data_IF_749171050107
#
_entry.id   IF_749171050107
#
_cell.length_a   1.000
_cell.length_b   1.000
_cell.length_c   1.000
_cell.angle_alpha   90.00
_cell.angle_beta   90.00
_cell.angle_gamma   90.00
#
_symmetry.space_group_name_H-M   'P 1'
#
loop_
_entity.id
_entity.type
_entity.pdbx_description
1 polymer ?
#
# COMPACT_ATOMS: atom_id res chain seq x y z
N UNK A 1 -12.76 18.60 4.86
CA UNK A 1 -11.16 17.98 4.50
C UNK A 1 -10.25 17.32 6.37
N UNK A 2 -10.76 18.38 6.81
CA UNK A 2 -9.79 18.38 8.39
C UNK A 2 -10.31 16.84 9.05
N UNK A 3 -12.29 17.01 9.22
CA UNK A 3 -12.91 15.75 9.45
C UNK A 3 -12.35 14.74 9.11
N UNK A 4 -11.83 14.84 7.68
CA UNK A 4 -11.80 13.51 7.28
C UNK A 4 -10.18 13.16 7.56
N UNK A 5 -9.28 13.82 7.68
CA UNK A 5 -7.79 13.57 7.83
C UNK A 5 -7.59 13.04 9.45
N UNK A 6 -8.55 13.86 10.56
CA UNK A 6 -8.54 12.72 11.27
C UNK A 6 -9.19 11.80 11.62
N UNK A 7 -10.20 11.43 10.66
CA UNK A 7 -10.72 9.76 10.57
C UNK A 7 -10.25 8.57 9.86
N UNK A 8 -9.57 9.60 9.38
CA UNK A 8 -9.55 8.78 8.24
C UNK A 8 -8.74 7.27 8.46
N UNK A 9 -7.47 6.85 10.20
CA UNK A 9 -7.53 6.01 10.01
C UNK A 9 -8.68 4.36 9.92
N UNK A 10 -9.69 4.88 10.98
CA UNK A 10 -11.13 4.40 11.49
C UNK A 10 -12.03 4.24 10.04
N UNK A 11 -11.80 5.46 9.27
CA UNK A 11 -12.40 4.94 7.82
C UNK A 11 -11.77 3.61 6.68
N UNK A 12 -10.38 4.09 6.72
CA UNK A 12 -9.43 2.42 6.04
C UNK A 12 -9.97 1.56 6.62
N UNK A 13 -10.21 1.34 7.88
CA UNK A 13 -10.65 -0.16 8.49
C UNK A 13 -11.98 -0.34 8.07
N UNK A 14 -12.88 0.47 7.78
CA UNK A 14 -14.62 0.66 7.74
C UNK A 14 -15.00 -0.25 6.00
N UNK A 15 -15.07 -1.11 5.62
CA UNK A 15 -15.72 -1.73 4.80
C UNK A 15 -16.20 -0.68 3.40
N UNK A 16 -17.09 -0.15 4.17
CA UNK A 16 -17.74 1.06 3.36
C UNK A 16 -17.09 2.37 3.22
N UNK A 17 -16.71 3.12 4.31
CA UNK A 17 -15.71 4.11 4.16
C UNK A 17 -14.41 3.71 2.87
N UNK A 18 -14.14 2.43 3.35
CA UNK A 18 -12.98 2.39 2.36
C UNK A 18 -13.40 2.58 0.88
N UNK A 19 -14.89 2.35 0.31
CA UNK A 19 -15.17 2.30 -1.01
C UNK A 19 -14.95 3.80 -1.59
N UNK A 20 -15.83 4.48 -0.74
CA UNK A 20 -15.97 5.72 -0.75
C UNK A 20 -14.72 7.07 -0.44
N UNK A 21 -13.66 6.14 -0.01
CA UNK A 21 -12.49 6.87 -0.30
C UNK A 21 -11.28 6.54 -1.34
N UNK A 22 -11.55 5.32 -1.83
CA UNK A 22 -10.82 5.08 -2.94
C UNK A 22 -11.91 6.03 -4.36
N UNK A 23 -13.39 6.05 -4.22
CA UNK A 23 -14.02 7.06 -5.28
C UNK A 23 -13.81 8.00 -5.16
N UNK A 24 -13.25 8.54 -3.84
CA UNK A 24 -12.44 10.01 -3.68
C UNK A 24 -11.19 10.66 -4.72
N UNK A 25 -10.59 9.60 -4.20
CA UNK A 25 -9.06 9.43 -5.01
C UNK A 25 -9.20 9.17 -6.82
N UNK A 26 -10.03 8.25 -7.27
CA UNK A 26 -10.46 8.20 -8.80
C UNK A 26 -11.08 9.50 -8.78
N UNK A 27 -12.26 9.90 -8.27
CA UNK A 27 -13.03 10.91 -9.37
C UNK A 27 -12.01 12.62 -9.01
N UNK A 28 -11.32 12.53 -7.88
CA UNK A 28 -10.65 14.34 -8.09
C UNK A 28 -9.51 14.08 -7.93
N UNK A 29 -8.76 12.55 -8.45
CA UNK A 29 -7.57 12.43 -8.46
C UNK A 29 -6.57 12.36 -7.12
N UNK A 30 -5.13 12.51 -6.90
CA UNK A 30 -4.11 11.68 -6.23
C UNK A 30 -4.20 12.97 -5.42
N UNK A 31 -4.57 14.62 -5.73
CA UNK A 31 -3.40 15.70 -4.98
C UNK A 31 -4.61 15.59 -3.62
N UNK A 32 -6.23 15.40 -4.04
CA UNK A 32 -7.28 15.27 -3.14
C UNK A 32 -7.04 13.45 -1.78
N UNK A 33 -6.15 12.60 -2.19
CA UNK A 33 -5.97 11.97 -1.46
C UNK A 33 -4.72 11.66 -0.85
N UNK A 34 -3.67 12.64 -0.74
CA UNK A 34 -2.15 12.63 -0.52
C UNK A 34 -2.15 12.31 0.70
N UNK A 35 -2.62 12.75 1.66
CA UNK A 35 -3.35 12.40 3.07
C UNK A 35 -3.56 11.29 3.22
N UNK A 36 -4.31 9.78 2.42
CA UNK A 36 -4.75 8.72 2.53
C UNK A 36 -3.41 7.78 1.99
N UNK A 37 -2.67 8.51 1.09
CA UNK A 37 -0.84 7.98 0.95
C UNK A 37 -0.03 7.75 1.76
N UNK A 38 -0.38 8.88 2.76
CA UNK A 38 0.83 8.94 3.83
C UNK A 38 0.26 7.94 4.82
N UNK A 39 -1.51 8.11 5.10
CA UNK A 39 -1.73 7.53 6.13
C UNK A 39 -0.93 5.80 6.00
N UNK A 40 -1.23 5.82 4.58
CA UNK A 40 -1.01 3.98 4.05
C UNK A 40 0.90 3.82 4.82
N UNK A 41 1.66 5.09 4.01
CA UNK A 41 3.12 4.93 4.66
C UNK A 41 3.17 4.54 5.88
N UNK A 42 2.57 5.25 7.03
CA UNK A 42 2.93 5.17 8.57
C UNK A 42 2.40 3.99 8.62
N UNK A 43 1.40 3.53 8.38
CA UNK A 43 0.42 2.62 9.19
C UNK A 43 0.82 0.96 8.37
N UNK A 44 1.28 1.02 7.62
CA UNK A 44 1.32 -0.49 6.37
C UNK A 44 1.09 -1.84 7.30
N UNK A 45 2.03 -1.69 8.07
CA UNK A 45 1.61 -3.02 8.87
C UNK A 45 0.25 -3.20 9.63
N UNK A 46 0.36 -2.52 9.95
CA UNK A 46 -1.29 -2.39 10.80
C UNK A 46 -2.43 -2.51 9.23
N UNK A 47 -2.12 -1.58 8.46
CA UNK A 47 -3.26 -2.24 7.21
C UNK A 47 -3.45 -3.23 7.11
N UNK A 48 -2.45 -4.06 6.82
CA UNK A 48 -1.76 -5.67 6.11
C UNK A 48 -2.54 -6.16 7.16
N UNK A 49 -2.69 -6.13 8.51
CA UNK A 49 -2.72 -7.13 9.07
C UNK A 49 -4.72 -7.05 9.21
N UNK A 50 -5.61 -6.26 8.45
CA UNK A 50 -6.82 -6.40 8.10
C UNK A 50 -7.13 -6.70 6.79
N UNK A 51 -8.08 -6.90 6.76
CA UNK A 51 -8.49 -7.74 5.43
C UNK A 51 -9.06 -6.62 4.59
N UNK A 52 -9.71 -5.65 5.35
CA UNK A 52 -10.46 -4.45 4.55
C UNK A 52 -10.10 -3.98 3.71
N UNK A 53 -8.56 -3.06 5.13
CA UNK A 53 -7.70 -2.22 4.92
C UNK A 53 -6.82 -2.89 3.80
N UNK A 54 -6.34 -3.84 3.79
CA UNK A 54 -5.56 -4.76 2.34
C UNK A 54 -5.96 -4.61 1.43
N UNK A 55 -7.34 -4.86 1.31
CA UNK A 55 -7.88 -4.95 -0.10
C UNK A 55 -7.85 -3.26 -0.52
N UNK A 56 -8.08 -2.00 0.32
CA UNK A 56 -7.92 -1.09 0.15
C UNK A 56 -6.57 -0.61 -0.46
N UNK A 57 -5.60 -0.99 0.31
CA UNK A 57 -4.28 -0.37 -0.05
C UNK A 57 -3.81 -1.06 -1.61
N UNK A 58 -3.73 -2.15 -1.40
CA UNK A 58 -3.85 -3.03 -3.14
C UNK A 58 -4.73 -2.10 -4.19
N UNK A 59 -6.06 -1.83 -3.93
CA UNK A 59 -6.48 -1.07 -5.31
C UNK A 59 -6.19 0.55 -5.22
N UNK A 60 -5.47 0.99 -4.04
CA UNK A 60 -4.90 1.97 -4.28
C UNK A 60 -3.65 2.14 -5.35
N UNK A 61 -2.93 1.27 -4.64
CA UNK A 61 -1.73 0.58 -5.65
C UNK A 61 -2.13 0.47 -7.26
N UNK A 62 -2.80 -0.49 -7.46
CA UNK A 62 -3.47 -0.65 -8.70
C UNK A 62 -3.79 0.81 -9.66
N UNK A 63 -4.62 1.91 -8.90
CA UNK A 63 -4.94 2.78 -9.53
C UNK A 63 -4.05 3.66 -9.48
N UNK A 64 -2.62 3.82 -8.88
CA UNK A 64 -1.62 4.97 -8.80
C UNK A 64 -0.74 3.98 -10.34
N UNK A 65 -0.86 2.82 -10.23
CA UNK A 65 0.10 1.80 -11.31
C UNK A 65 -0.47 2.34 -12.86
N UNK A 66 -2.21 2.67 -13.09
CA UNK A 66 -2.48 3.40 -13.95
C UNK A 66 -2.44 4.33 -14.42
N UNK A 67 -2.45 5.52 -12.97
CA UNK A 67 -2.67 6.62 -13.45
C UNK A 67 -1.74 7.56 -12.94
N UNK A 68 -0.08 7.66 -12.56
CA UNK A 68 0.22 7.90 -11.94
C UNK A 68 1.99 6.95 -11.25
N UNK A 69 2.55 6.23 -12.25
CA UNK A 69 3.48 5.44 -11.81
C UNK A 69 4.28 6.00 -11.45
N UNK A 70 4.57 7.15 -11.11
CA UNK A 70 6.17 7.48 -10.61
C UNK A 70 5.72 7.76 -9.35
N UNK A 71 4.61 8.44 -8.70
CA UNK A 71 4.10 8.63 -7.97
C UNK A 71 3.87 7.40 -6.76
N UNK A 72 3.78 5.80 -7.52
CA UNK A 72 3.38 4.51 -7.10
C UNK A 72 4.95 4.38 -6.90
N UNK A 73 5.42 4.16 -7.52
CA UNK A 73 7.48 4.17 -7.00
C UNK A 73 7.70 5.22 -6.38
N UNK A 74 7.78 5.95 -6.27
CA UNK A 74 7.91 7.12 -4.91
C UNK A 74 7.34 6.34 -3.51
N UNK A 75 6.26 6.09 -3.41
CA UNK A 75 5.59 5.37 -2.16
C UNK A 75 5.78 4.11 -1.95
N UNK A 76 6.17 3.15 -3.31
CA UNK A 76 6.41 1.93 -2.81
C UNK A 76 8.02 1.92 -2.38
N UNK A 77 9.01 2.98 -2.76
CA UNK A 77 10.79 2.65 -2.11
C UNK A 77 10.63 2.60 -0.13
N UNK A 78 10.28 4.07 0.06
CA UNK A 78 9.87 3.35 1.49
C UNK A 78 9.65 2.52 2.47
N UNK A 79 8.61 1.87 1.49
CA UNK A 79 8.12 0.87 2.05
C UNK A 79 9.09 -0.77 1.80
N UNK A 80 9.92 -0.94 0.97
CA UNK A 80 10.45 -2.06 0.65
C UNK A 80 12.12 -1.69 1.24
N UNK A 81 12.56 -0.72 1.80
CA UNK A 81 13.50 -0.52 2.38
C UNK A 81 13.26 -0.10 3.84
N UNK A 82 12.14 -0.48 4.44
CA UNK A 82 11.85 -0.45 5.80
C UNK A 82 11.70 -1.73 6.17
N UNK A 83 12.85 -2.23 6.92
CA UNK A 83 13.04 -3.76 7.35
C UNK A 83 11.82 -4.41 8.39
N UNK A 84 11.25 -3.90 8.61
CA UNK A 84 10.54 -3.99 9.68
C UNK A 84 8.74 -4.54 8.58
N UNK A 85 8.42 -3.77 7.93
CA UNK A 85 7.95 -4.03 6.83
C UNK A 85 7.85 -5.53 6.20
N UNK A 86 9.50 -5.72 5.52
CA UNK A 86 10.03 -6.78 4.59
C UNK A 86 9.64 -7.86 5.76
N UNK A 87 9.98 -8.05 6.92
CA UNK A 87 10.23 -9.04 8.43
C UNK A 87 8.97 -9.64 8.48
N UNK A 88 7.84 -8.58 8.60
CA UNK A 88 6.55 -8.91 8.37
C UNK A 88 6.30 -9.44 7.44
N UNK A 89 6.10 -9.36 6.22
CA UNK A 89 5.46 -9.82 5.25
C UNK A 89 5.98 -11.49 5.28
N UNK A 90 7.77 -11.35 5.03
CA UNK A 90 8.35 -13.13 5.04
C UNK A 90 7.90 -13.59 6.42
N UNK A 91 7.56 -13.26 6.95
CA UNK A 91 7.59 -13.91 8.43
C UNK A 91 5.72 -14.72 8.38
N UNK A 92 4.98 -13.74 7.66
CA UNK A 92 3.32 -14.12 7.28
C UNK A 92 3.13 -14.86 6.07
N UNK A 93 3.09 -16.04 6.34
CA UNK A 93 2.56 -16.71 5.29
C UNK A 93 1.53 -16.40 4.15
N UNK A 94 0.19 -15.64 5.17
CA UNK A 94 -0.75 -15.08 4.64
C UNK A 94 -0.51 -14.11 3.87
N UNK A 95 0.59 -13.45 3.67
CA UNK A 95 0.48 -12.02 3.02
C UNK A 95 1.19 -12.37 1.92
N UNK A 96 2.03 -13.77 1.43
CA UNK A 96 2.55 -14.41 0.09
C UNK A 96 1.67 -13.96 -0.87
N UNK A 97 0.67 -13.77 -1.24
CA UNK A 97 -0.34 -13.68 -2.41
C UNK A 97 -0.20 -11.76 -2.68
N UNK A 98 -0.31 -11.40 -1.34
CA UNK A 98 -0.38 -10.19 -1.45
C UNK A 98 1.17 -9.37 -2.14
N UNK A 99 2.45 -10.01 -0.88
CA UNK A 99 3.94 -9.79 -1.67
C UNK A 99 3.72 -9.79 -3.12
N UNK A 100 3.33 -10.86 -3.89
CA UNK A 100 3.29 -11.72 -5.35
C UNK A 100 2.65 -10.20 -6.14
N UNK A 101 1.08 -9.75 -5.78
CA UNK A 101 0.77 -8.81 -6.05
C UNK A 101 1.86 -7.47 -6.10
N UNK A 102 2.46 -6.72 -4.87
CA UNK A 102 3.25 -5.70 -5.17
C UNK A 102 4.29 -5.84 -5.78
N UNK A 103 4.67 -7.37 -6.01
CA UNK A 103 5.74 -7.53 -6.66
C UNK A 103 5.56 -7.47 -8.23
N UNK A 104 4.52 -7.65 -8.61
CA UNK A 104 3.40 -7.42 -10.12
C UNK A 104 3.70 -5.77 -10.34
N UNK A 105 3.17 -4.51 -9.46
CA UNK A 105 2.83 -3.30 -9.54
C UNK A 105 4.74 -3.09 -9.23
N UNK A 106 5.51 -3.13 -8.60
CA UNK A 106 6.74 -2.61 -9.44
C UNK A 106 7.57 -2.53 -10.13
N UNK A 107 8.30 -1.37 -10.34
CA UNK A 107 8.96 -1.24 -11.18
C UNK A 107 10.40 -2.23 -11.09
N UNK A 108 10.95 -2.47 -12.44
CA UNK A 108 11.94 -2.85 -12.41
C UNK A 108 13.26 -2.56 -11.56
N UNK A 109 13.52 -2.08 -11.23
CA UNK A 109 14.58 -2.07 -10.17
C UNK A 109 14.09 -2.25 -8.97
N UNK A 110 12.66 -1.73 -8.59
CA UNK A 110 12.28 -2.78 -7.23
C UNK A 110 12.07 -4.39 -7.43
N UNK A 111 11.58 -4.31 -8.05
CA UNK A 111 11.64 -6.01 -8.56
C UNK A 111 12.99 -6.45 -8.24
N UNK A 112 14.18 -6.33 -8.71
CA UNK A 112 14.99 -6.49 -8.56
C UNK A 112 15.90 -6.78 -7.02
N UNK A 113 15.26 -5.51 -6.36
CA UNK A 113 15.90 -4.99 -5.04
C UNK A 113 14.53 -5.87 -4.00
N UNK A 114 13.96 -6.18 -4.17
CA UNK A 114 12.86 -7.18 -3.68
C UNK A 114 13.18 -8.55 -3.85
N UNK A 115 13.38 -9.15 -4.81
CA UNK A 115 14.08 -10.26 -5.22
C UNK A 115 15.45 -10.56 -4.53
N UNK A 116 16.31 -9.80 -4.25
CA UNK A 116 17.53 -9.74 -3.47
C UNK A 116 17.27 -10.10 -2.59
N UNK A 117 16.24 -9.37 -1.45
CA UNK A 117 15.88 -9.05 0.04
C UNK A 117 15.05 -10.87 0.18
N UNK A 118 14.28 -11.05 -0.84
CA UNK A 118 13.82 -12.19 -0.80
C UNK A 118 14.51 -13.63 -0.39
N UNK A 119 15.56 -13.67 -1.54
CA UNK A 119 16.29 -14.81 -1.43
C UNK A 119 16.93 -14.61 -0.57
N UNK A 120 17.88 -13.81 0.30
CA UNK A 120 18.16 -13.73 1.72
C UNK A 120 17.70 -14.03 2.64
N UNK A 121 16.09 -14.26 2.69
CA UNK A 121 15.40 -14.32 3.78
C UNK A 121 15.15 -15.83 3.58
N UNK A 122 15.18 -16.46 2.29
CA UNK A 122 14.86 -18.07 2.12
C UNK A 122 13.41 -18.05 1.89
N UNK A 123 13.20 -17.06 1.42
CA UNK A 123 11.82 -16.71 0.59
C UNK A 123 11.46 -17.81 -0.64
#
# INVERSE_FOLDING_TARGET
MENLKKNIKKLIFNKYSCINLLLIIQTFGIEWGIFILKEIQENFISLLDNPVSRVFVMKVFEFLKNNNMILLRDLLWPLYRNIAVINYIVANKSQKKFLKQLIELSDDEQKIYLYILLKRSNW
#
